data_IF_041115464009
#
_entry.id   IF_041115464009
#
_cell.length_a   1.000
_cell.length_b   1.000
_cell.length_c   1.000
_cell.angle_alpha   90.00
_cell.angle_beta   90.00
_cell.angle_gamma   90.00
#
_symmetry.space_group_name_H-M   'P 1'
#
loop_
_entity.id
_entity.type
_entity.pdbx_description
1 polymer ?
#
# COMPACT_ATOMS: atom_id res chain seq x y z
N UNK A 1 -4.78 3.36 11.41
CA UNK A 1 -5.89 3.40 10.65
C UNK A 1 -6.25 1.95 10.10
N UNK A 2 -7.52 2.32 10.23
CA UNK A 2 -8.54 0.98 9.95
C UNK A 2 -9.18 0.47 8.67
N UNK A 3 -9.05 -0.75 8.31
CA UNK A 3 -9.14 -1.34 7.06
C UNK A 3 -10.26 -2.08 7.37
N UNK A 4 -11.13 -2.01 6.72
CA UNK A 4 -12.22 -3.09 6.67
C UNK A 4 -12.67 -3.95 5.44
N UNK A 5 -12.06 -5.32 4.81
CA UNK A 5 -12.51 -6.25 4.21
C UNK A 5 -13.22 -7.16 4.36
N UNK A 6 -14.61 -7.55 3.54
CA UNK A 6 -14.91 -8.32 3.82
C UNK A 6 -15.54 -8.84 5.33
N UNK A 7 -16.02 -7.78 5.64
CA UNK A 7 -16.69 -7.54 7.21
C UNK A 7 -15.85 -7.53 8.50
N UNK A 8 -14.10 -7.75 7.73
CA UNK A 8 -13.22 -7.86 8.90
C UNK A 8 -12.52 -6.56 9.14
N UNK A 9 -12.31 -6.15 10.41
CA UNK A 9 -11.32 -4.65 10.56
C UNK A 9 -10.08 -5.57 10.43
N UNK A 10 -9.07 -4.45 10.12
CA UNK A 10 -7.55 -4.81 10.98
C UNK A 10 -7.23 -3.22 11.07
N UNK A 11 -6.09 -3.34 11.99
CA UNK A 11 -5.73 -1.96 12.05
C UNK A 11 -3.96 -1.44 12.08
N UNK A 12 -3.76 -1.02 10.73
CA UNK A 12 -2.70 -0.83 10.08
C UNK A 12 -2.07 0.78 10.58
N UNK A 13 -0.80 0.48 10.97
CA UNK A 13 0.42 1.92 11.38
C UNK A 13 -0.01 2.30 9.97
N UNK A 14 0.54 4.00 10.37
CA UNK A 14 0.99 4.53 8.98
C UNK A 14 2.48 5.49 9.34
N UNK A 15 3.12 5.62 8.72
CA UNK A 15 3.93 6.49 8.92
C UNK A 15 3.56 7.98 9.31
N UNK A 16 4.53 8.93 9.87
CA UNK A 16 4.04 10.60 9.77
C UNK A 16 3.69 11.16 8.65
N UNK A 17 4.56 11.12 7.59
CA UNK A 17 5.05 11.20 6.04
C UNK A 17 3.12 11.17 5.63
N UNK A 18 2.98 9.38 5.65
CA UNK A 18 1.71 9.27 5.00
C UNK A 18 0.41 10.21 5.55
N UNK A 19 0.61 10.29 7.02
CA UNK A 19 -0.21 10.63 8.13
C UNK A 19 -0.82 12.34 7.25
N UNK A 20 0.58 13.32 7.07
CA UNK A 20 0.41 14.47 6.45
C UNK A 20 -0.41 14.23 5.36
N UNK A 21 0.19 13.67 4.68
CA UNK A 21 -0.51 13.55 3.39
C UNK A 21 -2.18 13.01 3.08
N UNK A 22 -2.46 12.30 3.93
CA UNK A 22 -3.77 11.78 3.99
C UNK A 22 -4.88 13.73 5.03
N UNK A 23 -4.05 14.15 5.74
CA UNK A 23 -4.85 14.62 6.26
C UNK A 23 -4.88 16.00 5.08
N UNK A 24 -3.87 16.39 4.58
CA UNK A 24 -3.89 17.29 3.49
C UNK A 24 -5.12 16.63 2.58
N UNK A 25 -4.94 15.78 2.20
CA UNK A 25 -5.90 15.44 1.36
C UNK A 25 -7.51 14.91 1.84
N UNK A 26 -7.78 14.93 2.99
CA UNK A 26 -9.13 14.82 3.55
C UNK A 26 -9.45 16.69 3.53
N UNK A 27 -8.46 17.20 4.07
CA UNK A 27 -9.16 19.04 4.27
C UNK A 27 -9.45 19.77 2.90
N UNK A 28 -8.58 19.28 1.63
CA UNK A 28 -8.62 20.05 0.60
C UNK A 28 -8.90 19.26 -0.46
N UNK A 29 -8.34 18.13 -0.71
CA UNK A 29 -8.41 17.29 -1.88
C UNK A 29 -10.27 16.72 -1.86
N UNK A 30 -10.38 15.76 -0.99
CA UNK A 30 -11.60 15.17 -0.62
C UNK A 30 -12.67 16.11 -1.08
N UNK A 31 -12.73 16.92 -0.48
CA UNK A 31 -13.54 18.09 -0.27
C UNK A 31 -14.34 18.19 -1.56
N UNK A 32 -13.37 18.66 -2.52
CA UNK A 32 -13.33 18.89 -3.84
C UNK A 32 -14.48 18.16 -5.32
N UNK A 33 -13.73 16.36 -4.57
CA UNK A 33 -14.90 15.59 -5.27
C UNK A 33 -15.57 15.50 -4.96
N UNK A 34 -15.99 15.22 -3.06
CA UNK A 34 -16.80 14.56 -2.64
C UNK A 34 -17.97 15.76 -2.54
N UNK A 35 -19.24 15.50 -2.91
CA UNK A 35 -20.37 16.39 -3.19
C UNK A 35 -21.68 16.08 -2.27
N UNK A 36 -22.09 14.39 -1.78
CA UNK A 36 -22.63 14.16 -1.04
C UNK A 36 -22.47 13.50 0.53
N UNK A 37 -23.03 14.16 1.33
CA UNK A 37 -22.29 14.18 2.96
C UNK A 37 -22.40 12.55 3.16
N UNK A 38 -23.32 11.66 2.69
CA UNK A 38 -23.40 10.38 2.53
C UNK A 38 -22.08 9.77 2.46
N UNK A 39 -21.43 9.66 1.74
CA UNK A 39 -20.18 9.17 0.89
C UNK A 39 -19.06 8.77 2.07
N UNK A 40 -18.88 7.68 2.48
CA UNK A 40 -17.67 6.65 3.44
C UNK A 40 -16.44 7.18 3.17
N UNK A 41 -16.49 6.43 1.83
CA UNK A 41 -15.12 6.05 1.11
C UNK A 41 -14.33 7.32 1.57
N UNK A 42 -12.65 7.12 2.12
CA UNK A 42 -12.03 7.46 2.06
C UNK A 42 -11.31 8.21 1.04
N UNK A 43 -10.92 6.98 0.18
CA UNK A 43 -10.40 7.16 -1.40
C UNK A 43 -11.44 7.01 -2.41
N UNK A 44 -11.46 8.14 -3.26
CA UNK A 44 -13.19 9.06 -4.25
C UNK A 44 -12.19 8.71 -5.45
N UNK A 45 -13.08 8.43 -6.47
CA UNK A 45 -12.85 9.28 -7.91
C UNK A 45 -13.25 10.70 -8.16
N UNK A 46 -12.94 11.19 -9.55
CA UNK A 46 -13.49 12.14 -9.72
C UNK A 46 -15.15 13.15 -9.40
N UNK A 47 -15.57 12.07 -9.34
CA UNK A 47 -17.33 11.86 -9.47
C UNK A 47 -17.43 11.72 -8.14
N UNK A 48 -16.86 11.87 -7.11
CA UNK A 48 -17.44 11.52 -5.57
C UNK A 48 -17.36 10.29 -5.17
N UNK A 49 -17.52 9.75 -5.77
CA UNK A 49 -18.19 7.77 -5.27
C UNK A 49 -16.24 7.08 -5.00
N UNK A 50 -16.75 6.08 -4.71
CA UNK A 50 -15.90 5.39 -4.10
C UNK A 50 -14.82 4.78 -5.06
N UNK A 51 -13.64 5.07 -4.77
CA UNK A 51 -12.27 4.27 -5.95
C UNK A 51 -12.62 3.11 -5.99
N UNK A 52 -12.48 2.63 -7.31
CA UNK A 52 -12.60 0.91 -7.64
C UNK A 52 -11.29 0.60 -7.84
N UNK A 53 -11.01 -0.75 -8.01
CA UNK A 53 -9.45 -1.65 -7.51
C UNK A 53 -9.31 -1.17 -8.96
N UNK A 54 -9.86 -1.03 -10.10
CA UNK A 54 -9.55 -0.68 -11.52
C UNK A 54 -8.75 0.72 -11.89
N UNK A 55 -9.61 1.72 -10.88
CA UNK A 55 -9.45 3.01 -10.90
C UNK A 55 -8.25 3.42 -10.11
N UNK A 56 -7.50 2.40 -8.80
CA UNK A 56 -6.87 2.61 -8.45
C UNK A 56 -5.77 1.91 -9.30
N UNK A 57 -5.71 1.55 -9.82
CA UNK A 57 -4.43 0.70 -10.86
C UNK A 57 -4.43 1.72 -11.92
N UNK A 58 -5.11 2.28 -12.69
CA UNK A 58 -4.96 2.99 -13.46
C UNK A 58 -4.36 4.35 -12.93
N UNK A 59 -4.76 4.82 -11.79
CA UNK A 59 -3.74 6.05 -10.99
C UNK A 59 -2.24 5.43 -10.96
N UNK A 60 -1.80 4.34 -10.40
CA UNK A 60 -0.62 3.68 -10.10
C UNK A 60 -0.22 3.67 -11.05
N UNK A 61 -0.63 3.04 -11.95
CA UNK A 61 0.15 2.83 -13.50
C UNK A 61 0.42 4.46 -13.98
N UNK A 62 -0.17 5.52 -13.96
CA UNK A 62 0.27 7.10 -14.23
C UNK A 62 1.28 7.23 -13.80
N UNK A 63 1.17 7.00 -12.34
CA UNK A 63 2.56 7.55 -11.37
C UNK A 63 3.88 6.92 -11.84
N UNK A 64 3.41 5.41 -12.42
CA UNK A 64 4.67 4.38 -12.49
C UNK A 64 5.35 5.20 -14.15
N UNK A 65 4.68 5.14 -14.78
CA UNK A 65 4.74 5.87 -16.60
C UNK A 65 5.32 7.34 -15.88
N UNK A 66 4.77 8.55 -15.18
CA UNK A 66 5.46 9.29 -15.00
C UNK A 66 7.13 9.22 -14.45
N UNK A 67 7.05 8.64 -13.64
CA UNK A 67 8.59 7.96 -12.69
C UNK A 67 9.77 7.33 -13.67
N UNK A 68 9.10 7.24 -15.16
CA UNK A 68 10.24 6.20 -15.91
C UNK A 68 10.13 4.91 -16.01
N UNK A 69 9.22 4.35 -14.73
CA UNK A 69 9.11 2.92 -14.75
C UNK A 69 8.40 1.99 -15.68
N UNK A 70 9.62 1.06 -16.38
CA UNK A 70 8.96 0.62 -17.53
C UNK A 70 8.59 -0.78 -17.07
N UNK A 71 8.65 -1.48 -15.60
CA UNK A 71 7.92 -2.96 -15.27
C UNK A 71 6.46 -2.75 -15.75
N UNK A 72 5.59 -3.49 -15.43
CA UNK A 72 4.53 -3.28 -15.02
C UNK A 72 4.34 -3.29 -13.37
N UNK A 73 3.42 -2.54 -12.66
CA UNK A 73 3.44 -1.54 -11.30
C UNK A 73 1.99 -2.16 -10.93
N UNK A 74 1.57 -3.27 -10.05
CA UNK A 74 0.11 -3.47 -9.76
C UNK A 74 -0.17 -3.15 -8.71
N UNK A 75 -0.90 -3.19 -7.57
CA UNK A 75 -1.08 -2.92 -6.49
C UNK A 75 -0.57 -3.96 -5.70
N UNK A 76 -0.74 -4.95 -6.18
CA UNK A 76 -0.14 -6.28 -4.86
C UNK A 76 1.77 -5.86 -5.34
N UNK A 77 1.82 -5.67 -6.12
CA UNK A 77 3.58 -5.36 -5.67
C UNK A 77 4.18 -4.14 -4.98
N UNK A 78 3.14 -3.54 -4.82
CA UNK A 78 3.31 -2.58 -3.59
C UNK A 78 3.48 -3.32 -2.67
N UNK A 79 2.74 -4.29 -2.25
CA UNK A 79 2.66 -4.88 -1.08
C UNK A 79 3.72 -5.78 -0.42
N UNK A 80 4.02 -6.47 -1.50
CA UNK A 80 5.31 -7.28 -1.94
C UNK A 80 6.65 -6.71 -1.06
N UNK A 81 6.74 -5.45 -1.87
CA UNK A 81 7.56 -4.29 -1.34
C UNK A 81 7.93 -3.99 0.12
N UNK A 82 6.37 -3.78 0.72
CA UNK A 82 6.08 -3.44 1.80
C UNK A 82 7.03 -4.80 2.95
N UNK A 83 6.28 -5.88 2.11
CA UNK A 83 6.70 -7.31 3.28
C UNK A 83 7.80 -7.14 3.14
N UNK A 84 8.54 -7.26 1.89
CA UNK A 84 9.86 -7.59 2.15
C UNK A 84 10.61 -6.83 3.00
N UNK A 85 10.67 -5.32 2.87
CA UNK A 85 11.51 -4.33 3.52
C UNK A 85 10.81 -4.51 5.30
N UNK A 86 10.02 -4.96 5.73
CA UNK A 86 9.36 -5.18 6.47
C UNK A 86 10.35 -6.06 7.48
N UNK A 87 10.10 -6.95 6.86
CA UNK A 87 11.25 -8.37 7.12
C UNK A 87 12.74 -8.15 6.96
N UNK A 88 12.72 -7.75 5.61
CA UNK A 88 14.70 -7.33 6.05
C UNK A 88 15.08 -6.29 6.99
N UNK A 89 13.99 -5.02 7.37
CA UNK A 89 14.70 -4.71 8.50
C UNK A 89 14.27 -5.06 10.29
N UNK A 90 13.71 -6.28 10.26
CA UNK A 90 13.55 -6.70 11.24
C UNK A 90 12.44 -7.43 12.11
N UNK A 91 11.50 -7.12 10.84
CA UNK A 91 10.40 -7.44 11.74
C UNK A 91 9.68 -8.71 11.67
N UNK A 92 8.85 -9.07 12.65
CA UNK A 92 8.28 -10.26 12.72
C UNK A 92 7.20 -10.86 11.85
N UNK A 93 7.75 -12.12 10.89
CA UNK A 93 6.42 -12.32 10.01
C UNK A 93 5.00 -12.19 10.54
N UNK A 94 4.67 -12.52 11.46
CA UNK A 94 3.32 -12.39 11.83
C UNK A 94 2.89 -11.14 12.12
N UNK A 95 3.60 -10.00 12.71
CA UNK A 95 2.69 -8.55 12.57
C UNK A 95 3.12 -8.08 10.80
N UNK A 96 3.53 -8.50 9.68
CA UNK A 96 3.48 -8.22 8.23
C UNK A 96 2.10 -8.61 8.21
N UNK A 97 1.81 -10.19 8.80
CA UNK A 97 0.82 -11.28 8.32
C UNK A 97 -0.08 -10.32 8.12
N UNK A 98 -0.62 -9.75 9.82
CA UNK A 98 -1.58 -8.71 10.49
C UNK A 98 -1.73 -7.76 9.11
N UNK A 99 -0.60 -6.90 9.06
CA UNK A 99 -0.94 -6.04 8.48
C UNK A 99 -1.49 -5.87 7.01
N UNK A 100 -1.11 -7.44 6.61
CA UNK A 100 -1.67 -7.53 5.05
C UNK A 100 -2.62 -8.04 5.07
N UNK A 101 -3.20 -8.75 6.30
CA UNK A 101 -4.30 -9.44 5.77
C UNK A 101 -3.76 -10.75 5.53
N UNK A 102 -4.43 -12.25 6.17
CA UNK A 102 -4.43 -13.16 6.41
C UNK A 102 -4.48 -13.96 4.48
N UNK A 103 -4.87 -13.27 3.71
CA UNK A 103 -4.72 -13.72 2.34
C UNK A 103 -3.74 -13.86 2.11
N UNK A 104 -2.75 -12.79 2.04
CA UNK A 104 -1.25 -12.96 2.09
C UNK A 104 -0.09 -13.45 2.73
N UNK A 105 -0.57 -14.60 3.78
CA UNK A 105 0.21 -15.60 3.97
C UNK A 105 0.96 -16.63 2.97
N UNK A 106 0.67 -17.17 1.92
CA UNK A 106 1.04 -17.27 1.20
C UNK A 106 2.31 -17.03 0.79
N UNK A 107 2.15 -15.94 -0.08
CA UNK A 107 3.50 -14.91 -0.35
C UNK A 107 3.97 -14.33 1.00
N UNK A 108 4.16 -14.07 1.83
CA UNK A 108 4.47 -13.57 3.13
C UNK A 108 5.68 -14.69 3.08
N UNK A 109 5.05 -16.61 3.17
CA UNK A 109 5.59 -17.19 3.62
C UNK A 109 6.99 -17.94 2.17
N UNK A 110 6.66 -17.47 1.43
CA UNK A 110 7.98 -17.61 0.19
C UNK A 110 8.95 -16.40 0.66
N UNK A 111 8.88 -15.86 1.11
CA UNK A 111 9.83 -14.84 1.59
C UNK A 111 10.82 -15.44 2.65
N UNK A 112 9.99 -16.31 4.04
CA UNK A 112 10.64 -16.85 4.68
C UNK A 112 11.55 -18.26 3.77
N UNK A 113 11.78 -18.49 3.19
CA UNK A 113 12.27 -19.31 2.36
C UNK A 113 13.57 -19.10 1.89
N UNK A 114 13.66 -17.68 1.73
CA UNK A 114 14.74 -16.71 0.98
C UNK A 114 15.59 -16.60 1.85
N UNK A 115 17.13 -16.79 2.02
CA UNK A 115 17.95 -16.05 2.69
C UNK A 115 17.87 -14.90 2.64
N UNK A 116 17.53 -14.13 4.09
CA UNK A 116 17.25 -12.93 4.33
C UNK A 116 18.58 -11.72 4.35
N UNK A 117 19.83 -12.68 4.39
CA UNK A 117 21.11 -11.19 3.53
C UNK A 117 20.89 -11.29 2.56
N UNK A 118 20.89 -12.34 1.54
CA UNK A 118 20.92 -12.70 0.05
C UNK A 118 19.98 -11.16 -0.23
N UNK A 119 18.47 -11.06 0.16
CA UNK A 119 17.41 -10.44 0.02
C UNK A 119 17.68 -9.21 0.52
N UNK A 120 18.53 -9.02 1.85
CA UNK A 120 18.94 -7.52 2.03
C UNK A 120 20.04 -7.05 0.89
N UNK A 121 21.02 -7.49 0.63
CA UNK A 121 22.16 -7.07 -0.43
C UNK A 121 21.17 -7.04 -1.30
N UNK A 122 20.25 -7.62 -2.38
CA UNK A 122 19.86 -7.31 -3.35
C UNK A 122 19.38 -5.44 -3.32
N UNK A 123 18.42 -5.67 -2.26
CA UNK A 123 17.50 -4.58 -1.72
C UNK A 123 18.57 -3.41 -1.72
N UNK A 124 19.56 -3.19 -0.92
CA UNK A 124 20.76 -2.21 -0.75
C UNK A 124 21.31 -2.16 -1.72
N UNK A 125 21.26 -2.78 -3.05
CA UNK A 125 21.71 -2.30 -4.03
C UNK A 125 21.23 -1.99 -5.23
N UNK A 126 19.48 -2.35 -5.24
CA UNK A 126 18.58 -2.17 -6.46
C UNK A 126 17.51 -0.79 -5.57
N UNK A 127 17.35 -0.86 -4.29
CA UNK A 127 16.41 0.32 -4.10
C UNK A 127 16.83 1.73 -3.61
N UNK A 128 16.55 3.00 -3.81
CA UNK A 128 17.21 4.18 -3.89
C UNK A 128 16.98 4.58 -2.27
N UNK A 129 16.01 3.95 -1.83
CA UNK A 129 15.43 4.07 -0.38
C UNK A 129 15.34 3.07 0.72
N UNK A 130 16.47 3.07 1.33
CA UNK A 130 16.79 2.12 2.30
C UNK A 130 17.22 2.53 3.33
#
# INVERSE_FOLDING_TARGET
MVCNESGKERIIPIGIPCKKAMERYLETGRTVFVKDEKETALFTNCSGKAMSRQGFWKVLKGYADDAGIKRDIAPHTLRHSFAVHMLQNGADIRSVQEMLGHSDISTTQIYLGMNMNKMRDVYMKTHPRH
#
